data_IF_808366008053
#
_entry.id   IF_808366008053
#
_cell.length_a   1.000
_cell.length_b   1.000
_cell.length_c   1.000
_cell.angle_alpha   90.00
_cell.angle_beta   90.00
_cell.angle_gamma   90.00
#
_symmetry.space_group_name_H-M   'P 1'
#
loop_
_entity.id
_entity.type
_entity.pdbx_description
1 polymer ?
#
# COMPACT_ATOMS: atom_id res chain seq x y z
N UNK A 1 26.68 -4.21 -21.28
CA UNK A 1 25.87 -4.99 -22.60
C UNK A 1 24.42 -4.20 -22.57
N UNK A 2 24.52 -3.79 -23.58
CA UNK A 2 22.79 -2.92 -23.90
C UNK A 2 21.76 -3.60 -23.87
N UNK A 3 21.23 -3.54 -22.90
CA UNK A 3 20.14 -4.36 -23.19
C UNK A 3 19.11 -4.12 -24.22
N UNK A 4 18.10 -4.91 -25.21
CA UNK A 4 17.37 -4.66 -26.09
C UNK A 4 16.90 -3.45 -25.77
N UNK A 5 16.47 -2.58 -26.37
CA UNK A 5 15.07 -1.66 -25.92
C UNK A 5 14.21 -1.83 -26.96
N UNK A 6 14.20 -3.12 -27.42
CA UNK A 6 13.15 -3.39 -28.27
C UNK A 6 12.95 -4.69 -27.93
N UNK A 7 11.65 -4.97 -27.78
CA UNK A 7 11.95 -6.84 -27.82
C UNK A 7 11.82 -7.75 -29.18
N UNK A 8 11.01 -8.75 -29.08
CA UNK A 8 10.88 -9.50 -30.34
C UNK A 8 9.45 -9.55 -30.56
N UNK A 9 8.44 -8.89 -29.90
CA UNK A 9 7.27 -8.67 -30.38
C UNK A 9 7.24 -6.71 -30.87
N UNK A 10 8.45 -6.18 -30.96
CA UNK A 10 8.65 -5.06 -31.11
C UNK A 10 8.01 -3.64 -30.16
N UNK A 11 8.13 -4.48 -29.03
CA UNK A 11 7.58 -3.53 -27.57
C UNK A 11 9.19 -2.54 -27.10
N UNK A 12 8.88 -1.25 -27.00
CA UNK A 12 9.97 -0.76 -26.66
C UNK A 12 10.15 -0.99 -24.66
N UNK A 13 11.16 -1.40 -24.26
CA UNK A 13 11.32 -1.51 -23.18
C UNK A 13 12.58 -0.59 -22.92
N UNK A 14 11.91 0.38 -21.89
CA UNK A 14 12.73 1.56 -20.86
C UNK A 14 12.72 0.90 -19.62
N UNK A 15 14.53 0.58 -19.50
CA UNK A 15 15.00 0.30 -18.33
C UNK A 15 15.45 1.36 -17.18
N UNK A 16 14.78 1.01 -15.98
CA UNK A 16 14.49 2.08 -15.08
C UNK A 16 15.84 2.90 -15.01
N UNK A 17 16.12 4.14 -14.50
CA UNK A 17 17.07 4.63 -14.45
C UNK A 17 18.21 4.35 -13.11
N UNK A 18 19.58 4.61 -13.23
CA UNK A 18 20.51 3.47 -12.32
C UNK A 18 20.20 3.69 -10.44
N UNK A 19 19.53 5.39 -10.06
CA UNK A 19 19.18 5.77 -9.04
C UNK A 19 18.00 5.10 -8.48
N UNK A 20 17.03 5.04 -9.32
CA UNK A 20 15.41 3.98 -9.70
C UNK A 20 15.48 2.25 -8.85
N UNK A 21 16.18 2.12 -10.13
CA UNK A 21 16.89 0.31 -10.10
C UNK A 21 17.76 0.17 -8.87
N UNK A 22 18.58 1.18 -8.12
CA UNK A 22 19.27 0.98 -7.10
C UNK A 22 18.29 0.96 -5.45
N UNK A 23 17.37 1.85 -5.90
CA UNK A 23 16.00 2.09 -4.53
C UNK A 23 15.38 1.32 -4.20
N UNK A 24 14.98 0.87 -5.42
CA UNK A 24 13.63 0.21 -5.44
C UNK A 24 13.53 -1.08 -6.12
N UNK A 25 14.84 -1.76 -6.61
CA UNK A 25 14.84 -3.15 -7.03
C UNK A 25 16.46 -3.52 -7.14
N UNK A 26 16.77 -3.06 -5.73
CA UNK A 26 18.02 -3.79 -5.60
C UNK A 26 18.12 -4.06 -3.78
N UNK A 27 18.57 -4.78 -3.01
CA UNK A 27 18.33 -5.03 -1.72
C UNK A 27 19.16 -4.04 -0.91
N UNK A 28 20.02 -3.05 -1.28
CA UNK A 28 21.78 -2.47 -0.87
C UNK A 28 20.30 -0.89 0.18
N UNK A 29 19.48 -1.20 -0.21
CA UNK A 29 18.64 0.22 0.63
C UNK A 29 17.23 -0.60 1.45
N UNK A 30 17.32 -1.84 1.57
CA UNK A 30 16.40 -3.08 2.24
C UNK A 30 16.01 -2.18 3.88
N UNK A 31 17.34 -2.02 4.50
CA UNK A 31 17.13 -1.32 5.40
C UNK A 31 16.48 -0.32 5.93
N UNK A 32 16.20 0.53 4.81
CA UNK A 32 15.14 1.66 4.67
C UNK A 32 13.88 1.55 4.71
N UNK A 33 13.59 0.67 3.73
CA UNK A 33 12.40 0.14 3.68
C UNK A 33 11.59 -0.37 4.64
N UNK A 34 12.77 -0.95 5.59
CA UNK A 34 12.05 -1.87 6.73
C UNK A 34 11.85 -0.71 8.06
N UNK A 35 12.79 0.33 7.98
CA UNK A 35 12.26 1.48 8.94
C UNK A 35 11.02 2.41 8.82
N UNK A 36 11.04 2.73 7.33
CA UNK A 36 9.52 3.11 6.58
C UNK A 36 7.90 1.94 7.16
N UNK A 37 8.72 0.88 6.93
CA UNK A 37 7.60 0.17 7.05
C UNK A 37 7.28 0.24 8.34
N UNK A 38 8.00 -0.34 9.62
CA UNK A 38 7.98 -0.45 10.96
C UNK A 38 7.23 0.70 11.08
N UNK A 39 7.32 1.79 10.90
CA UNK A 39 7.14 3.18 11.33
C UNK A 39 5.53 3.47 11.05
N UNK A 40 5.20 2.88 9.73
CA UNK A 40 3.62 2.60 9.38
C UNK A 40 3.05 1.48 9.80
N UNK A 41 3.48 0.35 9.98
CA UNK A 41 3.26 -0.78 11.12
C UNK A 41 2.57 -0.28 12.24
N UNK A 42 3.48 0.44 13.22
CA UNK A 42 3.36 1.29 14.53
C UNK A 42 2.10 1.88 14.55
N UNK A 43 2.25 2.98 13.32
CA UNK A 43 1.02 3.85 13.78
C UNK A 43 0.29 3.11 13.09
N UNK A 44 -0.04 2.33 12.20
CA UNK A 44 -1.52 1.35 11.65
C UNK A 44 -2.50 0.62 12.74
N UNK A 45 -1.27 0.15 13.53
CA UNK A 45 -1.58 -0.74 14.74
C UNK A 45 -1.87 0.19 16.09
N UNK A 46 -1.73 0.82 16.03
CA UNK A 46 -1.87 2.18 17.16
C UNK A 46 -3.54 2.71 16.88
N UNK A 47 -3.55 3.11 15.61
CA UNK A 47 -4.71 3.58 15.25
C UNK A 47 -6.29 2.73 15.25
N UNK A 48 -5.90 1.21 14.50
CA UNK A 48 -6.83 0.32 14.76
C UNK A 48 -6.97 -0.24 16.18
N UNK A 49 -6.55 -0.33 16.89
CA UNK A 49 -6.31 -1.16 17.81
C UNK A 49 -6.84 0.48 18.79
N UNK A 50 -7.17 1.33 18.72
CA UNK A 50 -7.56 2.06 19.42
C UNK A 50 -9.03 2.09 19.23
N UNK A 51 -9.18 1.96 17.59
CA UNK A 51 -10.59 1.77 16.89
C UNK A 51 -11.88 0.60 17.34
N UNK A 52 -10.48 -0.51 17.25
CA UNK A 52 -10.98 -2.34 18.19
C UNK A 52 -11.27 -1.96 19.32
N UNK A 53 -10.78 -1.18 20.24
CA UNK A 53 -11.55 -1.06 21.68
C UNK A 53 -12.38 -0.23 21.84
N UNK A 54 -12.76 0.28 21.32
CA UNK A 54 -13.95 1.57 21.31
C UNK A 54 -15.02 1.08 20.50
N UNK A 55 -16.09 1.07 21.60
CA UNK A 55 -17.53 0.89 21.14
C UNK A 55 -18.10 1.37 20.02
N UNK A 56 -17.78 2.76 20.16
CA UNK A 56 -18.18 3.60 19.40
C UNK A 56 -18.12 3.39 17.66
N UNK A 57 -16.75 2.66 17.25
CA UNK A 57 -16.33 2.19 16.06
C UNK A 57 -17.24 1.14 15.92
N UNK A 58 -16.89 -0.01 17.18
CA UNK A 58 -17.01 -1.41 16.48
C UNK A 58 -18.46 -1.70 16.81
N UNK A 59 -19.79 -0.70 17.72
CA UNK A 59 -21.05 -0.84 17.59
C UNK A 59 -21.91 -0.17 17.67
N UNK A 60 -22.37 0.02 16.17
CA UNK A 60 -22.91 0.41 15.37
C UNK A 60 -22.48 1.66 14.66
N UNK A 61 -21.18 1.81 14.48
CA UNK A 61 -20.39 2.52 13.92
C UNK A 61 -20.29 4.50 14.07
N UNK A 62 -20.85 5.21 15.21
CA UNK A 62 -21.35 5.90 15.42
C UNK A 62 -20.14 7.34 15.16
N UNK A 63 -19.04 6.68 15.67
CA UNK A 63 -17.63 7.46 15.23
C UNK A 63 -17.48 7.67 13.75
N UNK A 64 -17.91 6.84 13.19
CA UNK A 64 -17.36 7.06 11.70
C UNK A 64 -18.99 7.65 11.19
N UNK A 65 -19.85 7.43 11.58
CA UNK A 65 -21.56 8.13 11.14
C UNK A 65 -20.93 9.47 11.26
N UNK A 66 -20.46 10.22 12.45
CA UNK A 66 -19.98 11.32 13.00
C UNK A 66 -18.42 11.77 12.54
N UNK A 67 -17.92 11.30 11.74
CA UNK A 67 -16.80 11.71 11.04
C UNK A 67 -17.47 12.01 9.32
N UNK A 68 -18.28 10.98 9.09
CA UNK A 68 -18.78 11.55 7.55
C UNK A 68 -20.04 12.44 7.53
N UNK A 69 -20.65 13.10 8.43
CA UNK A 69 -21.81 13.75 8.81
C UNK A 69 -21.36 14.92 8.65
N UNK A 70 -19.53 15.31 9.36
CA UNK A 70 -19.08 16.14 9.41
C UNK A 70 -18.02 16.62 8.07
N UNK A 71 -17.60 15.47 7.29
CA UNK A 71 -17.32 15.75 5.97
C UNK A 71 -18.19 16.11 5.27
N UNK A 72 -19.33 15.87 4.91
CA UNK A 72 -20.46 16.10 4.04
C UNK A 72 -21.12 17.59 4.22
N UNK A 73 -20.42 18.02 5.50
CA UNK A 73 -21.63 19.21 5.57
C UNK A 73 -21.07 20.72 5.17
N UNK A 74 -21.76 21.12 4.48
CA UNK A 74 -21.24 22.61 3.96
C UNK A 74 -21.82 23.67 4.99
N UNK A 75 -20.63 23.78 5.21
CA UNK A 75 -20.69 25.16 6.29
C UNK A 75 -21.14 26.35 5.76
N UNK A 76 -22.29 27.30 6.64
CA UNK A 76 -22.62 28.71 6.15
C UNK A 76 -21.65 29.73 5.70
N UNK A 77 -20.31 29.39 6.17
CA UNK A 77 -19.11 30.37 5.86
C UNK A 77 -17.91 29.36 5.72
N UNK A 78 -17.17 30.25 4.71
CA UNK A 78 -15.31 29.39 4.73
C UNK A 78 -15.92 27.69 3.58
N UNK A 79 -14.72 27.19 3.65
CA UNK A 79 -14.70 26.10 3.02
C UNK A 79 -15.13 24.65 3.12
N UNK A 80 -16.15 23.71 2.38
CA UNK A 80 -16.19 22.38 2.54
C UNK A 80 -15.44 21.47 2.91
N UNK A 81 -15.31 20.47 3.89
CA UNK A 81 -14.43 19.56 4.58
C UNK A 81 -14.27 18.80 2.68
N UNK A 82 -15.10 18.58 1.99
CA UNK A 82 -15.01 17.79 0.77
C UNK A 82 -14.72 18.69 -0.31
N UNK A 83 -13.65 18.52 -0.97
CA UNK A 83 -13.44 19.96 -2.50
C UNK A 83 -14.54 18.58 -3.81
N UNK A 84 -14.87 17.67 -3.61
CA UNK A 84 -14.77 16.78 -4.96
C UNK A 84 -16.73 16.55 -4.57
N UNK A 85 -17.24 17.27 -5.47
CA UNK A 85 -18.81 17.06 -5.09
C UNK A 85 -19.08 15.45 -5.60
N UNK A 86 -18.64 14.89 -6.20
CA UNK A 86 -19.22 13.61 -6.84
C UNK A 86 -18.72 12.45 -5.02
N UNK A 87 -17.66 12.50 -4.63
CA UNK A 87 -16.79 12.31 -3.52
C UNK A 87 -17.86 12.68 -2.19
N UNK A 88 -18.36 13.99 -2.29
CA UNK A 88 -19.68 13.88 -1.39
C UNK A 88 -20.69 13.26 -1.59
N UNK A 89 -21.34 13.18 -2.67
CA UNK A 89 -22.23 12.50 -3.35
C UNK A 89 -22.36 11.34 -2.71
N UNK A 90 -21.03 10.64 -2.51
CA UNK A 90 -21.33 9.09 -2.43
C UNK A 90 -21.08 8.66 -0.76
N UNK A 91 -20.21 9.68 -0.19
CA UNK A 91 -20.27 9.38 1.45
C UNK A 91 -21.43 10.31 2.06
N UNK A 92 -22.61 10.93 0.99
CA UNK A 92 -23.85 10.55 1.51
C UNK A 92 -24.25 9.73 1.06
N UNK A 93 -24.43 8.92 0.10
CA UNK A 93 -25.08 7.75 -0.26
C UNK A 93 -24.85 6.71 0.73
N UNK A 94 -23.26 6.46 1.40
CA UNK A 94 -23.76 5.82 2.32
C UNK A 94 -23.89 6.04 4.07
N UNK A 95 -24.19 7.73 3.93
CA UNK A 95 -24.60 7.74 5.75
C UNK A 95 -26.46 7.48 5.16
N UNK A 96 -27.35 7.61 3.76
CA UNK A 96 -28.37 7.26 3.85
C UNK A 96 -28.66 5.95 4.33
N UNK A 97 -27.63 4.93 3.40
CA UNK A 97 -27.80 3.58 3.34
C UNK A 97 -27.24 2.70 4.97
N UNK A 98 -27.12 3.44 5.77
CA UNK A 98 -26.75 3.31 7.39
C UNK A 98 -25.01 2.13 7.00
N UNK A 99 -24.47 2.50 5.81
CA UNK A 99 -23.44 1.87 5.86
C UNK A 99 -22.11 1.72 7.25
N UNK A 100 -22.23 3.02 7.81
CA UNK A 100 -21.16 3.60 8.38
C UNK A 100 -20.87 1.97 9.84
N UNK A 101 -22.61 1.49 10.10
CA UNK A 101 -22.59 0.16 11.00
C UNK A 101 -21.56 -1.01 10.68
N UNK A 102 -21.31 -1.46 9.80
CA UNK A 102 -20.17 -2.10 9.33
C UNK A 102 -19.11 -1.78 8.44
N UNK A 103 -19.41 -0.26 8.59
CA UNK A 103 -17.69 0.57 7.68
C UNK A 103 -16.95 0.93 8.75
N UNK A 104 -17.20 0.94 9.97
CA UNK A 104 -16.71 1.46 11.07
C UNK A 104 -15.89 -0.09 11.02
N UNK A 105 -16.58 -1.01 11.98
CA UNK A 105 -15.73 -2.46 12.05
C UNK A 105 -14.50 -2.90 11.01
N UNK A 106 -15.20 -2.48 9.60
CA UNK A 106 -14.05 -3.02 8.72
C UNK A 106 -12.84 -1.99 8.55
N UNK A 107 -12.94 -0.61 8.56
CA UNK A 107 -11.80 0.36 8.85
C UNK A 107 -10.61 0.06 10.19
N UNK A 108 -11.37 -0.38 11.29
CA UNK A 108 -11.04 -0.66 12.27
C UNK A 108 -9.93 -2.07 12.06
N UNK A 109 -10.40 -2.76 11.73
CA UNK A 109 -10.27 -4.41 11.55
C UNK A 109 -8.76 -3.93 10.37
N UNK A 110 -9.22 -3.32 9.15
CA UNK A 110 -8.33 -3.38 7.78
C UNK A 110 -7.18 -2.31 8.47
N UNK A 111 -7.33 -1.29 9.61
CA UNK A 111 -6.19 -1.00 10.17
C UNK A 111 -5.08 -1.71 10.67
N UNK A 112 -5.37 -2.38 11.43
CA UNK A 112 -4.60 -3.58 12.03
C UNK A 112 -4.29 -4.51 10.96
N UNK A 113 -4.76 -4.91 10.61
CA UNK A 113 -4.39 -6.26 9.32
C UNK A 113 -3.34 -5.59 8.36
N UNK A 114 -3.53 -3.96 7.89
CA UNK A 114 -2.52 -3.33 7.20
C UNK A 114 -1.30 -3.24 8.08
N UNK A 115 -1.31 -2.80 9.27
CA UNK A 115 -0.26 -3.12 10.27
C UNK A 115 0.43 -4.30 10.91
N UNK A 116 -0.03 -5.00 10.83
CA UNK A 116 0.42 -6.67 11.18
C UNK A 116 0.85 -7.34 10.03
N UNK A 117 0.61 -6.83 8.66
CA UNK A 117 0.96 -7.46 7.39
C UNK A 117 2.13 -6.34 7.26
N UNK A 118 2.60 -5.11 7.22
CA UNK A 118 3.78 -4.23 7.31
C UNK A 118 4.60 -4.68 7.97
N UNK A 119 4.27 -5.02 9.44
CA UNK A 119 4.68 -5.57 10.61
C UNK A 119 5.96 -6.70 10.27
N UNK A 120 5.23 -7.68 9.78
CA UNK A 120 5.73 -9.11 9.65
C UNK A 120 6.49 -8.99 8.08
N UNK A 121 5.95 -7.88 7.19
CA UNK A 121 6.78 -7.40 5.56
C UNK A 121 6.41 -9.25 4.87
N UNK A 122 5.08 -9.42 5.12
CA UNK A 122 3.89 -9.83 4.41
C UNK A 122 3.46 -9.47 3.50
N UNK A 123 3.63 -9.90 2.12
CA UNK A 123 2.55 -8.86 0.97
C UNK A 123 2.60 -7.31 1.01
N UNK A 124 4.04 -6.89 1.64
CA UNK A 124 3.88 -5.19 1.74
C UNK A 124 3.68 -4.33 0.80
N UNK A 125 3.79 -5.09 -0.52
CA UNK A 125 3.38 -3.99 -2.02
C UNK A 125 1.71 -4.02 -1.79
N UNK A 126 0.88 -4.76 -1.16
CA UNK A 126 -0.47 -5.22 -1.07
C UNK A 126 -0.93 -4.65 0.57
N UNK A 127 -0.20 -4.56 1.17
CA UNK A 127 -0.79 -3.88 2.38
C UNK A 127 -0.17 -1.86 2.17
N UNK A 128 0.82 -2.31 1.16
CA UNK A 128 1.03 -0.33 1.15
C UNK A 128 -0.27 -0.18 0.32
N UNK A 129 -0.54 -0.82 -0.39
CA UNK A 129 -1.58 -0.34 -1.18
C UNK A 129 -3.15 -0.38 -0.71
N UNK A 130 -3.60 -1.39 0.66
CA UNK A 130 -4.50 -1.19 0.85
C UNK A 130 -4.05 -0.11 1.96
N UNK A 131 -3.57 0.08 2.99
CA UNK A 131 -3.17 1.43 3.80
C UNK A 131 -2.84 2.55 2.98
N UNK A 132 -2.83 2.69 1.60
CA UNK A 132 -2.46 3.88 0.84
C UNK A 132 -4.03 4.12 -0.03
N UNK A 133 -4.69 3.30 0.55
CA UNK A 133 -6.51 3.61 -0.29
C UNK A 133 -6.67 4.06 1.00
N UNK A 134 -6.69 3.52 2.36
CA UNK A 134 -7.24 4.20 2.97
C UNK A 134 -7.13 5.82 3.69
N UNK A 135 -5.75 6.12 3.50
CA UNK A 135 -5.05 7.02 3.77
C UNK A 135 -5.53 7.89 2.61
N UNK A 136 -5.56 7.53 0.96
CA UNK A 136 -6.39 8.72 0.17
C UNK A 136 -7.97 8.92 0.54
N UNK A 137 -8.69 8.07 0.89
CA UNK A 137 -10.34 8.24 1.22
C UNK A 137 -10.22 9.44 2.46
N UNK A 138 -9.64 8.87 3.54
CA UNK A 138 -9.63 9.50 4.53
C UNK A 138 -9.14 11.48 4.24
N UNK A 139 -8.17 11.69 3.42
CA UNK A 139 -7.79 12.52 2.50
C UNK A 139 -8.68 13.17 1.77
N UNK A 140 -9.64 12.45 0.95
CA UNK A 140 -10.83 13.21 0.02
C UNK A 140 -11.64 13.30 1.02
N UNK A 141 -11.79 13.11 2.52
CA UNK A 141 -13.46 13.32 3.31
C UNK A 141 -12.66 14.47 4.07
N UNK A 142 -11.45 15.02 3.84
CA UNK A 142 -11.08 16.59 4.04
C UNK A 142 -10.39 16.39 5.36
N UNK A 143 -9.72 15.34 5.99
CA UNK A 143 -9.04 14.45 6.98
C UNK A 143 -7.45 14.77 6.64
N UNK A 144 -6.85 16.06 6.17
CA UNK A 144 -5.52 16.07 6.24
C UNK A 144 -4.64 15.64 7.26
N UNK A 145 -4.08 15.86 8.33
CA UNK A 145 -3.85 15.23 9.44
C UNK A 145 -2.33 14.88 9.02
N UNK A 146 -1.97 13.63 9.26
CA UNK A 146 -0.82 12.47 8.86
C UNK A 146 -0.64 12.00 7.89
N UNK A 147 -2.35 12.30 7.26
CA UNK A 147 -2.78 10.93 6.18
C UNK A 147 -1.79 11.39 4.93
N UNK A 148 -1.55 12.76 4.58
CA UNK A 148 -0.46 13.48 3.13
C UNK A 148 0.50 12.32 3.66
N UNK A 149 1.71 12.26 4.85
CA UNK A 149 3.14 11.60 4.67
C UNK A 149 2.95 10.27 4.65
N UNK A 150 1.63 9.77 5.53
CA UNK A 150 1.67 8.08 5.38
C UNK A 150 0.78 7.58 3.99
N UNK A 151 0.53 8.74 3.31
CA UNK A 151 0.08 8.12 2.12
C UNK A 151 1.55 8.22 1.02
N UNK A 152 2.66 9.03 0.97
CA UNK A 152 3.55 9.51 0.17
C UNK A 152 4.19 8.34 0.91
N UNK A 153 4.62 7.91 2.26
CA UNK A 153 5.55 6.42 2.14
C UNK A 153 5.50 5.54 1.58
N UNK A 154 3.59 4.73 1.61
CA UNK A 154 3.12 4.29 0.88
C UNK A 154 2.74 3.84 -0.37
N UNK A 155 3.11 5.33 -0.94
CA UNK A 155 3.51 5.18 -2.09
C UNK A 155 4.74 4.82 -2.72
N UNK A 156 5.75 5.25 -1.70
CA UNK A 156 7.30 4.84 -1.98
C UNK A 156 7.32 3.16 -1.55
N UNK A 157 6.44 2.80 -0.57
CA UNK A 157 6.75 1.19 -0.39
C UNK A 157 5.81 0.48 -1.33
N UNK A 158 5.16 1.26 -2.31
CA UNK A 158 4.53 0.47 -3.58
C UNK A 158 5.78 0.16 -4.60
N UNK A 159 6.75 1.69 -4.38
CA UNK A 159 7.20 1.35 -5.59
C UNK A 159 8.57 0.48 -5.51
N UNK A 160 8.22 0.15 -3.95
CA UNK A 160 9.75 -0.46 -3.29
C UNK A 160 8.58 -2.06 -2.98
N UNK A 161 7.94 -2.51 -3.39
CA UNK A 161 7.31 -3.50 -3.17
C UNK A 161 8.26 -4.91 -3.53
N UNK A 162 8.80 -4.94 -4.68
CA UNK A 162 10.16 -5.93 -4.66
C UNK A 162 11.22 -6.07 -3.73
N UNK A 163 11.39 -5.17 -3.13
CA UNK A 163 12.04 -5.33 -1.67
C UNK A 163 11.78 -4.94 -0.46
N UNK A 164 10.68 -3.88 0.04
CA UNK A 164 10.41 -3.68 0.89
C UNK A 164 10.44 -4.48 1.97
N UNK A 165 9.88 -5.59 1.55
CA UNK A 165 9.51 -7.31 2.23
C UNK A 165 11.09 -7.60 2.58
N UNK A 166 12.19 -7.22 2.24
CA UNK A 166 13.35 -8.22 1.72
C UNK A 166 13.53 -9.02 3.94
N UNK A 167 13.76 -7.55 4.57
CA UNK A 167 13.96 -8.33 5.96
C UNK A 167 12.27 -8.72 6.30
N UNK A 168 11.51 -9.47 5.79
CA UNK A 168 10.53 -10.04 6.31
C UNK A 168 9.46 -11.19 5.66
N UNK A 169 8.73 -11.49 5.99
CA UNK A 169 8.28 -12.78 5.12
C UNK A 169 8.32 -12.60 3.99
N UNK A 170 8.26 -11.77 3.10
CA UNK A 170 7.84 -11.35 1.63
C UNK A 170 9.38 -11.91 1.03
N UNK A 171 10.76 -12.58 1.34
CA UNK A 171 11.93 -13.10 1.10
C UNK A 171 11.51 -14.75 0.53
N UNK A 172 10.34 -14.88 1.79
CA UNK A 172 10.10 -16.78 1.52
C UNK A 172 8.83 -17.01 0.68
N UNK A 173 7.51 -15.65 1.13
CA UNK A 173 6.09 -15.93 0.04
C UNK A 173 6.50 -15.38 -1.29
N UNK A 174 7.29 -14.18 -1.79
CA UNK A 174 7.16 -13.91 -2.75
C UNK A 174 7.72 -14.80 -4.10
N UNK A 175 8.62 -15.88 -3.89
CA UNK A 175 9.61 -16.54 -4.87
C UNK A 175 8.51 -17.56 -4.45
N UNK A 176 7.64 -17.58 -3.88
CA UNK A 176 6.83 -19.18 -4.00
C UNK A 176 5.55 -18.95 -5.03
N UNK A 177 5.05 -17.53 -5.08
CA UNK A 177 4.43 -17.10 -5.89
C UNK A 177 4.33 -17.14 -6.93
N UNK A 178 6.24 -16.62 -7.57
CA UNK A 178 6.51 -16.68 -8.67
C UNK A 178 6.87 -15.36 -8.95
N UNK A 179 7.22 -14.33 -8.03
CA UNK A 179 7.28 -13.15 -8.04
C UNK A 179 8.26 -12.23 -7.32
N UNK A 180 8.74 -11.24 -7.02
CA UNK A 180 10.01 -10.75 -8.43
C UNK A 180 11.20 -11.57 -8.64
N UNK A 181 11.62 -12.64 -7.35
CA UNK A 181 12.74 -13.28 -7.53
C UNK A 181 12.51 -14.53 -7.19
N UNK A 182 12.64 -15.02 -8.21
CA UNK A 182 11.89 -16.44 -8.92
C UNK A 182 13.18 -17.24 -9.14
N UNK A 183 13.48 -18.13 -8.07
CA UNK A 183 14.56 -19.09 -7.94
C UNK A 183 14.91 -19.42 -9.08
N UNK A 184 13.83 -20.31 -10.04
CA UNK A 184 13.84 -20.87 -11.42
C UNK A 184 14.57 -19.76 -12.76
N UNK A 185 14.78 -18.83 -12.52
CA UNK A 185 14.94 -18.26 -13.95
C UNK A 185 16.82 -17.77 -13.57
N UNK A 186 17.87 -17.91 -12.27
CA UNK A 186 18.77 -18.04 -11.54
C UNK A 186 19.22 -19.48 -12.45
N UNK A 187 18.93 -20.32 -12.15
CA UNK A 187 18.90 -21.88 -12.69
C UNK A 187 19.16 -21.87 -13.91
N UNK A 188 17.58 -21.89 -14.82
CA UNK A 188 17.43 -21.69 -16.12
C UNK A 188 18.77 -21.07 -16.69
N UNK A 189 18.86 -19.57 -16.45
CA UNK A 189 19.76 -18.95 -16.91
C UNK A 189 21.25 -19.39 -17.04
N UNK A 190 22.05 -20.09 -15.44
CA UNK A 190 23.01 -20.84 -15.63
C UNK A 190 23.04 -22.18 -16.40
N UNK A 191 21.63 -22.70 -16.78
CA UNK A 191 21.71 -23.97 -17.27
C UNK A 191 21.81 -23.87 -19.28
N UNK A 192 21.20 -22.42 -19.75
CA UNK A 192 20.77 -21.67 -20.67
C UNK A 192 22.38 -21.17 -21.01
N UNK A 193 23.25 -20.63 -20.23
CA UNK A 193 25.12 -20.55 -20.47
C UNK A 193 25.38 -21.55 -20.57
N UNK A 194 25.37 -23.04 -19.98
CA UNK A 194 26.24 -24.18 -20.00
C UNK A 194 25.64 -24.53 -21.28
N UNK A 195 24.42 -24.43 -21.75
CA UNK A 195 24.15 -25.25 -23.00
C UNK A 195 24.91 -24.26 -24.23
N UNK A 196 25.47 -23.25 -24.07
CA UNK A 196 25.26 -22.70 -25.13
C UNK A 196 27.06 -22.44 -25.62
N UNK A 197 27.66 -22.57 -24.12
CA UNK A 197 29.18 -23.31 -24.05
C UNK A 197 29.32 -24.00 -24.89
N UNK A 198 28.51 -25.31 -24.98
CA UNK A 198 28.84 -26.88 -25.01
C UNK A 198 28.44 -26.93 -26.63
N UNK A 199 28.05 -26.17 -27.61
CA UNK A 199 28.02 -26.62 -28.93
C UNK A 199 29.27 -26.01 -29.52
N UNK A 200 29.87 -27.37 -30.05
CA UNK A 200 30.98 -26.84 -30.79
C UNK A 200 30.96 -25.88 -31.89
#
# INVERSE_FOLDING_TARGET
MSEKLVDEKGEVNFPDPPFARILFSTTRFAWLWLIIRLYLSYRWMTSGWGKLTNPAWMQGGEALKGFWEGAVAIPDAGRPAIAFGWYRSFLQFLLDANSYTWFGPLVAVGEVVVGILLLLGAFTGIAAILGGFMNFNFMLAGSASVNPVFFLLQVLLILAWKVAGWYGLDRWLLPRLGTPWYRGTARERAADTVSISSTP
#
